data_IF_499336965072
#
_entry.id   IF_499336965072
#
_cell.length_a   1.000
_cell.length_b   1.000
_cell.length_c   1.000
_cell.angle_alpha   90.00
_cell.angle_beta   90.00
_cell.angle_gamma   90.00
#
_symmetry.space_group_name_H-M   'P 1'
#
loop_
_entity.id
_entity.type
_entity.pdbx_description
1 polymer ?
#
# COMPACT_ATOMS: atom_id res chain seq x y z
N UNK A 1 -22.36 13.49 -6.54
CA UNK A 1 -21.98 12.17 -6.37
C UNK A 1 -20.55 12.39 -6.91
N UNK A 2 -19.90 11.72 -5.42
CA UNK A 2 -18.62 11.18 -5.31
C UNK A 2 -18.18 9.73 -6.26
N UNK A 3 -17.29 9.86 -6.51
CA UNK A 3 -16.51 8.14 -6.84
C UNK A 3 -15.43 7.98 -5.49
N UNK A 4 -15.77 6.87 -4.69
CA UNK A 4 -14.77 7.17 -3.54
C UNK A 4 -13.40 6.67 -4.63
N UNK A 5 -12.23 7.28 -3.91
CA UNK A 5 -10.79 6.82 -4.83
C UNK A 5 -10.85 5.89 -4.39
N UNK A 6 -10.12 4.49 -5.18
CA UNK A 6 -9.36 3.56 -4.45
C UNK A 6 -8.37 3.90 -3.15
N UNK A 7 -7.48 4.49 -3.26
CA UNK A 7 -6.72 4.85 -1.94
C UNK A 7 -7.62 4.97 -0.68
N UNK A 8 -9.06 5.74 -1.40
CA UNK A 8 -9.70 6.08 -0.01
C UNK A 8 -10.29 4.27 0.88
N UNK A 9 -10.65 3.58 -0.41
CA UNK A 9 -11.38 2.70 -0.17
C UNK A 9 -10.19 1.49 0.50
N UNK A 10 -9.15 1.71 0.09
CA UNK A 10 -7.69 1.02 0.63
C UNK A 10 -7.84 0.99 2.12
N UNK A 11 -7.74 2.51 2.54
CA UNK A 11 -7.48 3.34 3.55
C UNK A 11 -8.70 2.32 4.87
N UNK A 12 -10.07 1.97 4.35
CA UNK A 12 -11.22 2.21 4.64
C UNK A 12 -10.97 0.21 5.19
N UNK A 13 -10.50 -0.36 3.99
CA UNK A 13 -10.32 -1.89 4.72
C UNK A 13 -8.97 -1.79 5.81
N UNK A 14 -7.98 -1.41 5.77
CA UNK A 14 -6.97 -1.49 6.59
C UNK A 14 -7.72 -1.01 7.95
N UNK A 15 -8.52 -0.02 7.82
CA UNK A 15 -8.71 0.68 9.18
C UNK A 15 -9.67 -0.41 9.79
N UNK A 16 -10.50 -1.47 9.26
CA UNK A 16 -11.42 -2.43 9.64
C UNK A 16 -10.30 -3.25 10.47
N UNK A 17 -9.01 -3.75 10.23
CA UNK A 17 -8.07 -4.33 11.07
C UNK A 17 -7.33 -3.86 11.77
N UNK A 18 -6.96 -4.64 13.11
CA UNK A 18 -5.88 -4.62 13.84
C UNK A 18 -4.61 -3.87 13.86
N UNK A 19 -4.38 -2.69 14.30
CA UNK A 19 -2.89 -2.33 13.75
C UNK A 19 -2.23 -2.63 14.40
N UNK A 20 -0.80 -2.30 14.55
CA UNK A 20 0.75 -2.53 15.24
C UNK A 20 1.95 -2.18 14.25
N UNK A 21 2.54 -1.80 15.25
CA UNK A 21 3.97 -1.11 15.15
C UNK A 21 4.81 -1.99 14.38
N UNK A 22 5.88 -1.70 13.82
CA UNK A 22 6.54 -2.16 12.93
C UNK A 22 7.32 -1.75 11.38
N UNK A 23 7.99 -2.08 11.05
CA UNK A 23 8.63 -2.03 9.77
C UNK A 23 8.02 -2.70 8.65
N UNK A 24 7.37 -2.22 7.90
CA UNK A 24 6.89 -3.12 6.78
C UNK A 24 7.36 -3.02 5.50
N UNK A 25 7.53 -3.80 4.72
CA UNK A 25 7.86 -3.58 3.43
C UNK A 25 7.06 -4.58 2.86
N UNK A 26 6.02 -3.44 1.72
CA UNK A 26 5.56 -4.22 0.82
C UNK A 26 5.68 -3.81 -0.62
N UNK A 27 5.65 -5.06 -1.16
CA UNK A 27 6.63 -5.39 -2.28
C UNK A 27 5.38 -5.54 -3.44
N UNK A 28 5.33 -5.03 -4.76
CA UNK A 28 3.95 -4.82 -5.32
C UNK A 28 4.53 -5.13 -6.67
N UNK A 29 4.01 -5.80 -7.99
CA UNK A 29 4.64 -6.61 -9.23
C UNK A 29 3.19 -6.13 -10.23
N UNK A 30 3.47 -5.54 -11.04
CA UNK A 30 2.16 -5.51 -12.49
C UNK A 30 2.44 -6.38 -13.29
N UNK A 31 2.95 -7.22 -12.95
CA UNK A 31 3.24 -7.93 -14.29
C UNK A 31 2.76 -8.43 -15.54
N UNK A 32 3.00 -8.20 -16.53
CA UNK A 32 2.13 -8.33 -17.91
C UNK A 32 1.29 -7.29 -18.19
N UNK A 33 1.05 -6.03 -17.38
CA UNK A 33 0.13 -4.98 -17.25
C UNK A 33 1.27 -3.75 -17.65
N UNK A 34 0.33 -2.75 -17.94
CA UNK A 34 1.38 -1.40 -17.94
C UNK A 34 0.47 -0.52 -16.70
N UNK A 35 2.48 0.12 -16.29
CA UNK A 35 2.36 1.02 -14.95
C UNK A 35 1.08 1.21 -14.66
N UNK A 36 0.11 1.35 -13.80
CA UNK A 36 -0.81 2.01 -14.13
C UNK A 36 -0.71 3.62 -13.17
N UNK A 37 -0.74 4.69 -14.13
CA UNK A 37 -0.43 6.03 -13.03
C UNK A 37 -1.23 6.53 -12.27
N UNK A 38 -2.37 5.67 -12.30
CA UNK A 38 -3.43 6.07 -11.11
C UNK A 38 -3.06 5.57 -10.02
N UNK A 39 -2.59 4.02 -10.31
CA UNK A 39 -1.57 3.44 -8.91
C UNK A 39 -0.99 4.34 -7.76
N UNK A 40 -0.01 4.71 -8.63
CA UNK A 40 0.88 5.77 -7.91
C UNK A 40 0.45 6.73 -7.38
N UNK A 41 -0.65 7.62 -7.93
CA UNK A 41 -1.08 8.53 -7.34
C UNK A 41 -2.06 8.57 -6.35
N UNK A 42 -2.70 7.67 -6.30
CA UNK A 42 -2.98 6.48 -5.08
C UNK A 42 -2.13 6.05 -4.10
N UNK A 43 -1.07 5.74 -4.62
CA UNK A 43 0.06 5.50 -3.52
C UNK A 43 0.63 6.56 -2.45
N UNK A 44 0.84 7.73 -3.65
CA UNK A 44 0.97 8.40 -2.62
C UNK A 44 0.10 9.49 -1.95
N UNK A 45 -0.92 9.42 -2.04
CA UNK A 45 -2.09 9.83 -0.69
C UNK A 45 -2.10 8.81 0.66
N UNK A 46 -1.99 7.30 -0.21
CA UNK A 46 -1.90 6.30 0.90
C UNK A 46 -0.67 6.56 1.68
N UNK A 47 0.51 6.82 1.21
CA UNK A 47 1.69 7.05 1.76
C UNK A 47 1.40 8.25 2.69
N UNK A 48 0.64 9.51 2.41
CA UNK A 48 1.57 10.43 2.96
C UNK A 48 0.18 10.38 4.13
N UNK A 49 -1.19 9.42 4.38
CA UNK A 49 -1.85 9.37 5.45
C UNK A 49 -1.34 8.57 6.78
N UNK A 50 -0.31 7.46 6.00
CA UNK A 50 0.43 6.39 7.02
C UNK A 50 1.59 7.03 7.37
N UNK A 51 2.32 8.24 6.98
CA UNK A 51 3.90 8.25 6.92
C UNK A 51 4.77 7.10 6.32
N UNK A 52 4.67 6.82 5.02
CA UNK A 52 5.21 5.95 4.39
C UNK A 52 5.68 5.96 3.72
N UNK A 53 7.45 5.47 3.10
CA UNK A 53 8.01 5.90 1.98
C UNK A 53 8.05 4.62 0.82
N UNK A 54 8.63 5.33 -0.72
CA UNK A 54 8.38 4.31 -1.45
C UNK A 54 10.33 4.46 -1.40
N UNK A 55 10.65 2.89 -1.03
CA UNK A 55 12.34 2.81 -1.13
C UNK A 55 13.10 2.42 -2.41
N UNK A 56 12.03 1.56 -3.00
CA UNK A 56 11.98 1.32 -4.76
C UNK A 56 10.90 1.15 -5.33
N UNK A 57 11.08 1.30 -7.14
CA UNK A 57 10.04 1.51 -7.58
C UNK A 57 9.16 0.01 -7.57
N UNK A 58 9.02 -0.95 -6.76
CA UNK A 58 8.39 -1.66 -6.66
C UNK A 58 7.81 -1.77 -5.18
N UNK A 59 8.73 -1.39 -4.23
CA UNK A 59 8.97 -1.68 -2.57
C UNK A 59 8.51 -0.13 -2.27
N UNK A 60 7.53 -0.12 -0.99
CA UNK A 60 7.40 0.40 0.10
C UNK A 60 7.67 0.68 1.51
N UNK A 61 7.98 1.06 2.50
CA UNK A 61 8.06 0.73 3.48
C UNK A 61 6.85 1.35 4.39
N UNK A 62 6.52 0.87 5.07
CA UNK A 62 5.09 1.17 6.56
C UNK A 62 5.82 1.36 7.44
N UNK A 63 5.36 1.97 8.28
CA UNK A 63 5.78 1.74 9.87
C UNK A 63 4.49 0.94 10.77
N UNK A 64 3.58 0.86 10.17
CA UNK A 64 2.46 0.29 10.56
C UNK A 64 1.79 -0.69 9.92
N UNK A 65 0.79 -1.67 10.11
CA UNK A 65 0.17 -2.97 9.96
C UNK A 65 -1.00 -2.56 9.22
N UNK A 66 -1.62 -1.50 9.80
CA UNK A 66 -2.54 -0.37 8.87
C UNK A 66 -2.22 0.01 7.78
N UNK A 67 -0.98 0.65 7.43
CA UNK A 67 -0.52 1.00 6.36
C UNK A 67 0.17 0.04 5.88
N UNK A 68 0.86 -1.13 5.95
CA UNK A 68 1.21 -1.91 4.98
C UNK A 68 0.16 -2.52 4.39
N UNK A 69 -1.41 -2.67 5.11
CA UNK A 69 -2.19 -3.63 4.61
C UNK A 69 -3.34 -2.53 3.44
N UNK A 70 -3.11 -1.39 3.71
CA UNK A 70 -3.69 -0.25 2.47
C UNK A 70 -3.11 -0.54 1.82
N UNK A 71 -1.40 -0.60 1.62
CA UNK A 71 -0.84 -0.53 0.37
C UNK A 71 -0.95 -1.95 -0.49
N UNK A 72 -1.20 -3.02 0.66
CA UNK A 72 -1.50 -4.01 0.25
C UNK A 72 -3.17 -4.25 -0.68
N UNK A 73 -4.38 -3.18 -0.03
CA UNK A 73 -5.33 -3.70 -0.28
C UNK A 73 -5.25 -2.72 -1.90
N UNK A 74 -4.46 -1.75 -1.80
CA UNK A 74 -4.50 -1.19 -2.82
C UNK A 74 -3.82 -1.49 -4.73
N UNK A 75 -3.03 -2.18 -3.85
CA UNK A 75 -2.57 -2.69 -4.76
C UNK A 75 -3.07 -3.80 -5.54
N UNK A 76 -3.60 -4.91 -4.65
CA UNK A 76 -4.65 -5.69 -5.16
C UNK A 76 -5.69 -4.83 -6.03
N UNK A 77 -6.32 -4.21 -5.95
CA UNK A 77 -7.12 -3.11 -6.69
C UNK A 77 -6.96 -3.06 -7.68
N UNK A 78 -5.56 -2.67 -8.24
CA UNK A 78 -5.01 -2.61 -9.50
C UNK A 78 -4.44 -3.85 -10.43
N UNK A 79 -4.81 -4.85 -9.90
CA UNK A 79 -4.29 -6.47 -10.17
C UNK A 79 -3.00 -6.46 -9.87
N UNK A 80 -2.11 -6.18 -9.07
CA UNK A 80 -0.83 -6.66 -8.77
C UNK A 80 -0.50 -7.81 -7.81
N UNK A 81 0.52 -8.37 -8.16
CA UNK A 81 0.91 -9.31 -6.95
C UNK A 81 1.63 -8.68 -5.85
N UNK A 82 1.19 -9.05 -4.91
CA UNK A 82 1.60 -8.31 -3.50
C UNK A 82 2.40 -9.00 -2.66
N UNK A 83 3.31 -9.13 -1.84
CA UNK A 83 4.14 -9.49 -1.13
C UNK A 83 4.39 -8.82 -0.03
N UNK A 84 3.98 -9.18 1.41
CA UNK A 84 4.60 -8.21 2.11
C UNK A 84 5.29 -8.88 3.42
N UNK A 85 5.89 -7.97 3.80
CA UNK A 85 7.22 -9.05 5.13
C UNK A 85 7.57 -7.69 5.96
N UNK A 86 7.47 -8.37 7.40
CA UNK A 86 7.78 -7.61 8.50
C UNK A 86 9.02 -7.33 8.48
N UNK A 87 9.85 -6.11 8.48
CA UNK A 87 11.19 -6.08 8.84
C UNK A 87 11.57 -6.62 10.30
N UNK A 88 12.34 -7.10 10.32
CA UNK A 88 13.02 -7.64 11.72
C UNK A 88 14.60 -7.16 11.83
N UNK A 89 14.54 -6.27 12.57
CA UNK A 89 16.16 -5.69 13.16
C UNK A 89 17.14 -6.38 13.82
N UNK A 90 17.69 -7.19 13.76
CA UNK A 90 18.65 -8.61 14.38
C UNK A 90 20.02 -7.88 14.18
#
# INVERSE_FOLDING_TARGET
MGRESKAKKAIETAEDGEDGEGVFWVVYDFEGTRNPSKFYRNLAYVLGRYAGERIQKSVVEMRSRRGARAVEALALSYGAKVRRAKVVEG
#
